data_IF_891097696887
#
_entry.id   IF_891097696887
#
_cell.length_a   1.000
_cell.length_b   1.000
_cell.length_c   1.000
_cell.angle_alpha   90.00
_cell.angle_beta   90.00
_cell.angle_gamma   90.00
#
_symmetry.space_group_name_H-M   'P 1'
#
loop_
_entity.id
_entity.type
_entity.pdbx_description
1 polymer ?
#
# COMPACT_ATOMS: atom_id res chain seq x y z
N UNK A 1 2.55 -6.23 -9.61
CA UNK A 1 2.89 -4.22 -9.49
C UNK A 1 1.65 -3.77 -9.20
N UNK A 2 1.66 -3.28 -7.69
CA UNK A 2 0.98 -2.72 -6.94
C UNK A 2 1.33 -0.79 -7.26
N UNK A 3 0.58 -0.23 -8.54
CA UNK A 3 0.32 1.10 -8.69
C UNK A 3 -1.18 1.77 -9.08
N UNK A 4 -1.51 2.85 -8.05
CA UNK A 4 -2.58 3.32 -8.05
C UNK A 4 -2.21 4.66 -8.34
N UNK A 5 -2.24 5.07 -9.28
CA UNK A 5 -2.82 5.97 -10.14
C UNK A 5 -2.46 6.33 -11.90
N UNK A 6 -2.96 5.87 -12.81
CA UNK A 6 -2.88 5.85 -13.81
C UNK A 6 -3.67 7.28 -14.25
N UNK A 7 -3.51 8.35 -14.96
CA UNK A 7 -4.29 9.28 -15.70
C UNK A 7 -3.92 9.02 -16.76
N UNK A 8 -4.79 9.20 -17.85
CA UNK A 8 -4.60 9.31 -19.05
C UNK A 8 -5.74 10.43 -20.02
N UNK A 9 -4.91 10.85 -20.48
CA UNK A 9 -5.68 11.93 -21.96
C UNK A 9 -6.07 11.26 -23.03
N UNK A 10 -7.27 11.45 -23.47
CA UNK A 10 -7.52 11.16 -25.02
C UNK A 10 -6.86 12.22 -25.38
N UNK A 11 -5.81 11.95 -26.47
CA UNK A 11 -5.46 12.63 -27.50
C UNK A 11 -7.00 12.95 -28.67
N UNK A 12 -6.94 13.88 -28.96
CA UNK A 12 -8.35 14.35 -30.19
C UNK A 12 -7.36 14.50 -31.43
N UNK A 13 -8.19 13.33 -31.87
CA UNK A 13 -7.31 13.21 -33.46
C UNK A 13 -7.97 14.86 -34.33
N UNK A 14 -6.34 15.54 -35.01
CA UNK A 14 -6.70 16.43 -36.16
C UNK A 14 -6.61 15.26 -36.79
N UNK A 15 -7.58 15.54 -37.92
CA UNK A 15 -8.16 14.91 -38.92
C UNK A 15 -7.33 13.30 -39.28
N UNK A 16 -7.84 12.24 -39.33
CA UNK A 16 -7.70 11.32 -39.53
C UNK A 16 -6.71 10.29 -38.97
N UNK A 17 -6.36 10.03 -37.99
CA UNK A 17 -5.77 9.72 -37.20
C UNK A 17 -6.55 8.48 -36.14
N UNK A 18 -6.70 7.27 -35.87
CA UNK A 18 -7.45 6.91 -34.59
C UNK A 18 -7.05 7.85 -33.42
N UNK A 19 -8.26 7.97 -32.48
CA UNK A 19 -8.11 8.63 -31.08
C UNK A 19 -7.08 7.63 -30.21
N UNK A 20 -5.97 8.24 -29.61
CA UNK A 20 -4.96 7.35 -28.76
C UNK A 20 -4.73 8.23 -27.14
N UNK A 21 -5.00 6.82 -26.81
CA UNK A 21 -4.75 6.64 -25.20
C UNK A 21 -3.71 7.70 -24.39
N UNK A 22 -3.62 8.58 -23.91
CA UNK A 22 -2.02 9.05 -23.51
C UNK A 22 -1.97 8.83 -22.44
N UNK A 23 -0.79 8.14 -21.92
CA UNK A 23 -0.89 8.07 -20.26
C UNK A 23 0.14 8.96 -19.87
N UNK A 24 -0.75 9.72 -18.81
CA UNK A 24 -0.34 10.99 -18.51
C UNK A 24 0.82 11.07 -17.52
N UNK A 25 0.15 10.52 -16.41
CA UNK A 25 1.27 10.35 -15.75
C UNK A 25 1.42 8.65 -15.43
N UNK A 26 2.41 8.01 -14.22
CA UNK A 26 2.05 6.87 -13.47
C UNK A 26 3.11 6.63 -12.41
N UNK A 27 2.65 6.16 -11.24
CA UNK A 27 3.75 5.70 -10.20
C UNK A 27 3.75 4.71 -9.92
N UNK A 28 5.25 4.13 -10.03
CA UNK A 28 5.92 3.09 -9.83
C UNK A 28 6.18 2.65 -8.62
N UNK A 29 5.81 1.59 -7.40
CA UNK A 29 6.63 1.58 -6.15
C UNK A 29 6.63 -0.29 -6.19
N UNK A 30 7.76 -0.83 -5.28
CA UNK A 30 8.36 -1.51 -4.65
C UNK A 30 6.48 -2.80 -4.55
N UNK A 31 6.88 -3.83 -5.46
CA UNK A 31 6.08 -4.78 -5.06
C UNK A 31 6.06 -5.40 -3.62
N UNK A 32 5.71 -5.07 -2.88
CA UNK A 32 5.35 -6.04 -1.16
C UNK A 32 4.03 -7.53 -1.78
N UNK A 33 5.15 -8.34 -1.08
CA UNK A 33 4.15 -10.01 -1.52
C UNK A 33 3.47 -10.31 -0.58
N UNK A 34 3.14 -9.85 0.38
CA UNK A 34 1.82 -9.74 1.60
C UNK A 34 0.43 -9.26 1.36
N UNK A 35 0.73 -8.44 0.65
CA UNK A 35 -0.29 -7.00 0.35
C UNK A 35 -0.83 -6.89 1.14
N UNK A 36 -2.06 -6.22 1.48
CA UNK A 36 -2.53 -5.48 2.74
C UNK A 36 -2.81 -6.02 3.94
N UNK A 37 -2.78 -4.99 5.18
CA UNK A 37 -3.28 -6.02 6.63
C UNK A 37 -4.71 -6.16 6.28
N UNK A 38 -6.11 -5.49 5.72
CA UNK A 38 -7.20 -5.88 5.19
C UNK A 38 -6.91 -7.83 4.93
N UNK A 39 -6.06 -7.71 3.86
CA UNK A 39 -5.85 -9.03 2.88
C UNK A 39 -5.30 -10.16 4.06
N UNK A 40 -4.19 -9.83 4.94
CA UNK A 40 -4.13 -10.68 5.98
C UNK A 40 -5.07 -11.06 7.17
N UNK A 41 -5.95 -10.09 7.48
CA UNK A 41 -6.91 -10.33 8.53
C UNK A 41 -8.13 -11.11 8.08
N UNK A 42 -8.18 -11.29 6.79
CA UNK A 42 -9.18 -11.75 6.30
C UNK A 42 -9.18 -13.14 5.73
N UNK A 43 -7.45 -13.26 5.45
CA UNK A 43 -7.00 -14.93 5.74
C UNK A 43 -7.16 -15.45 6.91
N UNK A 44 -6.90 -14.71 8.24
CA UNK A 44 -6.52 -15.28 9.63
C UNK A 44 -8.27 -15.93 9.77
N UNK A 45 -9.40 -14.68 9.59
CA UNK A 45 -11.04 -15.12 9.73
C UNK A 45 -11.13 -16.18 8.91
N UNK A 46 -10.65 -16.54 7.83
CA UNK A 46 -11.03 -17.77 6.91
C UNK A 46 -10.45 -18.57 7.67
N UNK A 47 -9.31 -19.26 7.82
CA UNK A 47 -8.60 -19.88 8.91
C UNK A 47 -8.89 -20.12 10.24
N UNK A 48 -9.88 -19.74 10.73
CA UNK A 48 -10.45 -19.72 11.91
C UNK A 48 -10.03 -19.30 13.08
N UNK A 49 -8.97 -18.12 13.03
CA UNK A 49 -8.69 -17.56 13.58
C UNK A 49 -9.10 -16.15 13.90
N UNK A 50 -9.47 -16.01 15.17
CA UNK A 50 -10.84 -14.50 15.78
C UNK A 50 -9.47 -13.45 15.47
N UNK A 51 -8.36 -13.46 15.87
CA UNK A 51 -7.39 -12.18 16.49
C UNK A 51 -5.98 -12.59 16.13
N UNK A 52 -5.75 -11.39 15.59
CA UNK A 52 -3.91 -11.49 15.66
C UNK A 52 -3.45 -12.06 16.88
N UNK A 53 -2.15 -12.55 16.58
CA UNK A 53 -1.28 -12.77 17.60
C UNK A 53 -0.71 -11.15 18.43
N UNK A 54 -0.47 -10.85 19.36
CA UNK A 54 -0.45 -10.00 20.30
C UNK A 54 1.11 -9.19 19.62
N UNK A 55 2.10 -9.92 19.95
CA UNK A 55 3.50 -9.64 19.28
C UNK A 55 3.67 -9.35 17.76
N UNK A 56 2.42 -9.95 16.94
CA UNK A 56 2.44 -9.32 15.90
C UNK A 56 1.89 -7.67 15.30
N UNK A 57 0.89 -7.57 16.61
CA UNK A 57 0.09 -6.87 16.47
C UNK A 57 0.63 -5.95 17.30
N UNK A 58 1.64 -5.65 17.96
CA UNK A 58 2.55 -5.01 18.62
C UNK A 58 3.33 -3.99 17.21
N UNK A 59 4.31 -5.07 16.34
CA UNK A 59 5.04 -5.18 15.28
C UNK A 59 4.91 -3.81 14.86
N UNK A 60 3.63 -4.16 13.95
CA UNK A 60 2.58 -3.76 13.21
C UNK A 60 2.49 -2.34 13.70
N UNK A 61 1.87 -1.92 14.67
CA UNK A 61 1.14 -0.80 15.87
C UNK A 61 2.78 -0.01 15.94
N UNK A 62 4.13 -0.37 16.10
CA UNK A 62 5.06 0.32 16.34
C UNK A 62 5.65 0.42 14.82
N UNK A 63 5.99 -0.12 13.72
CA UNK A 63 5.87 0.30 12.49
C UNK A 63 5.24 1.42 11.57
N UNK A 64 3.95 1.19 12.01
CA UNK A 64 3.09 2.34 11.69
C UNK A 64 2.91 3.54 12.12
N UNK A 65 3.10 3.77 13.42
CA UNK A 65 3.67 4.77 14.09
C UNK A 65 4.95 5.17 13.77
N UNK A 66 6.34 4.68 13.56
CA UNK A 66 7.18 4.91 13.24
C UNK A 66 7.32 5.67 11.72
N UNK A 67 6.24 5.22 10.87
CA UNK A 67 6.09 5.34 9.44
C UNK A 67 5.30 6.89 9.53
N UNK A 68 4.42 7.14 10.09
CA UNK A 68 3.75 8.26 10.66
C UNK A 68 4.57 9.54 11.46
N UNK A 69 5.35 9.12 12.33
CA UNK A 69 6.03 9.79 12.81
C UNK A 69 7.42 10.65 11.63
N UNK A 70 7.79 9.64 10.84
CA UNK A 70 8.45 10.08 9.80
C UNK A 70 7.86 11.13 9.05
N UNK A 71 6.31 11.05 8.15
CA UNK A 71 6.09 11.97 7.47
C UNK A 71 5.49 13.41 7.72
N UNK A 72 5.20 12.92 9.75
CA UNK A 72 4.66 14.15 10.15
C UNK A 72 6.01 15.09 10.41
N UNK A 73 7.62 14.48 10.21
CA UNK A 73 8.63 15.63 10.61
C UNK A 73 8.86 16.17 8.84
N UNK A 74 8.15 15.59 8.57
CA UNK A 74 8.10 15.86 6.46
C UNK A 74 6.87 17.32 6.60
N UNK A 75 6.36 17.67 7.26
CA UNK A 75 4.77 18.32 7.52
C UNK A 75 3.78 17.26 6.34
N UNK A 76 3.58 16.16 6.31
CA UNK A 76 2.70 15.29 5.45
C UNK A 76 1.84 14.46 6.21
N UNK A 77 0.50 15.20 6.31
CA UNK A 77 -0.32 14.09 6.76
C UNK A 77 -1.09 13.06 6.18
N UNK A 78 -1.16 11.71 6.36
CA UNK A 78 -1.61 10.80 5.25
C UNK A 78 -2.55 10.67 5.28
N UNK A 79 -4.15 10.94 6.22
CA UNK A 79 -5.27 11.15 6.34
C UNK A 79 -6.10 10.10 6.08
N UNK A 80 -5.16 9.05 4.94
CA UNK A 80 -6.79 7.74 4.83
C UNK A 80 -5.59 6.51 5.53
N UNK A 81 -5.30 6.59 6.78
CA UNK A 81 -4.81 5.24 7.43
C UNK A 81 -5.66 4.88 7.81
N UNK A 82 -5.63 3.23 7.07
CA UNK A 82 -6.45 2.42 7.20
C UNK A 82 -5.81 0.80 6.89
N UNK A 83 -6.66 -0.20 7.40
CA UNK A 83 -5.66 -1.72 7.03
C UNK A 83 -5.44 -2.00 5.42
N UNK A 84 -6.59 -1.24 4.68
CA UNK A 84 -5.97 -1.59 3.01
C UNK A 84 -4.94 -0.75 2.77
N UNK A 85 -4.28 0.28 3.92
CA UNK A 85 -2.97 1.05 2.93
C UNK A 85 -1.44 0.75 4.00
N UNK A 86 -2.07 -0.05 4.76
CA UNK A 86 -1.08 -0.82 5.22
C UNK A 86 -0.24 -2.06 4.43
N UNK A 87 0.50 -1.70 4.03
CA UNK A 87 1.13 -3.05 3.27
C UNK A 87 2.20 -4.20 4.41
N UNK A 88 1.84 -5.13 3.97
CA UNK A 88 2.49 -6.60 4.64
C UNK A 88 3.49 -7.16 4.02
N UNK A 89 4.65 -7.19 4.55
CA UNK A 89 5.80 -8.38 3.87
C UNK A 89 5.88 -9.51 4.85
N UNK A 90 5.57 -10.44 4.53
CA UNK A 90 5.94 -11.81 5.59
C UNK A 90 7.00 -12.60 5.48
N UNK A 91 7.76 -12.35 3.75
CA UNK A 91 8.61 -13.66 3.63
C UNK A 91 9.96 -13.04 3.91
N UNK A 92 10.25 -11.76 5.08
CA UNK A 92 11.61 -11.42 5.69
C UNK A 92 11.50 -12.07 6.62
N UNK A 93 12.31 -13.73 6.65
CA UNK A 93 12.33 -14.87 7.63
C UNK A 93 13.88 -13.97 8.48
N UNK A 94 13.95 -13.09 9.40
CA UNK A 94 14.40 -13.37 10.42
C UNK A 94 14.38 -11.61 11.35
N UNK A 95 14.02 -11.56 12.39
CA UNK A 95 14.26 -10.48 13.20
C UNK A 95 13.18 -9.48 12.59
N UNK A 96 13.41 -9.19 11.75
CA UNK A 96 12.48 -7.60 11.48
C UNK A 96 11.52 -7.23 10.78
N UNK A 97 10.01 -7.76 11.19
CA UNK A 97 9.31 -7.43 10.36
C UNK A 97 8.96 -6.14 9.72
N UNK A 98 8.96 -5.88 8.79
CA UNK A 98 8.89 -4.62 8.11
C UNK A 98 7.38 -4.23 7.94
N UNK A 99 6.75 -3.61 8.59
CA UNK A 99 4.88 -3.40 8.01
C UNK A 99 4.94 -1.80 7.21
N UNK A 100 4.96 -1.73 6.28
CA UNK A 100 4.88 -0.25 5.09
C UNK A 100 3.68 0.19 5.34
N UNK A 101 3.56 1.83 5.92
CA UNK A 101 2.43 2.24 5.74
C UNK A 101 2.90 3.32 4.46
N UNK A 102 1.99 2.90 3.25
CA UNK A 102 2.13 3.55 2.20
C UNK A 102 1.85 4.69 2.06
N UNK A 103 2.60 6.02 2.26
CA UNK A 103 1.60 7.44 2.71
C UNK A 103 1.55 7.63 0.78
N UNK A 104 0.60 7.63 -0.07
CA UNK A 104 -0.19 8.42 -1.41
C UNK A 104 -0.87 9.45 -0.53
#
# INVERSE_FOLDING_TARGET
MYGHQISSKWDSSVEGNPERRILQSAIFMEYVKGGSLKNYLEKLSKAGEKRVPLELALFIAQDVASALSELHLKHIIHRDIKSENILIDLDRKKADWCTYCKAL
#
